data_IF_225690284356
#
_entry.id   IF_225690284356
#
_cell.length_a   1.000
_cell.length_b   1.000
_cell.length_c   1.000
_cell.angle_alpha   90.00
_cell.angle_beta   90.00
_cell.angle_gamma   90.00
#
_symmetry.space_group_name_H-M   'P 1'
#
loop_
_entity.id
_entity.type
_entity.pdbx_description
1 polymer ?
#
# COMPACT_ATOMS: atom_id res chain seq x y z
N UNK A 1 45.17 4.00 13.79
CA UNK A 1 43.75 4.06 12.68
C UNK A 1 42.52 2.99 12.71
N UNK A 2 43.70 1.91 12.62
CA UNK A 2 42.54 0.86 12.58
C UNK A 2 41.51 0.64 13.28
N UNK A 3 41.49 1.18 14.95
CA UNK A 3 40.38 1.29 15.71
C UNK A 3 39.10 2.20 15.48
N UNK A 4 39.68 3.14 14.74
CA UNK A 4 38.49 4.10 13.88
C UNK A 4 37.63 3.87 13.03
N UNK A 5 38.30 2.83 11.81
CA UNK A 5 37.83 2.23 11.03
C UNK A 5 36.84 0.70 11.34
N UNK A 6 36.81 0.08 12.33
CA UNK A 6 36.21 -0.75 13.09
C UNK A 6 35.32 -0.15 13.62
N UNK A 7 35.36 1.07 14.19
CA UNK A 7 34.16 1.82 14.68
C UNK A 7 32.86 2.63 13.68
N UNK A 8 33.37 2.36 12.79
CA UNK A 8 32.80 3.37 11.83
C UNK A 8 31.82 2.53 10.97
N UNK A 9 32.65 0.67 10.49
CA UNK A 9 31.88 -0.43 10.26
C UNK A 9 30.68 -0.53 10.95
N UNK A 10 30.83 -0.95 12.63
CA UNK A 10 30.20 -0.87 13.40
C UNK A 10 28.95 -0.28 13.49
N UNK A 11 28.98 1.06 13.47
CA UNK A 11 27.96 2.08 13.39
C UNK A 11 26.79 1.77 12.01
N UNK A 12 27.57 1.10 10.84
CA UNK A 12 26.74 1.38 9.29
C UNK A 12 25.54 0.05 9.33
N UNK A 13 26.25 -0.96 10.42
CA UNK A 13 24.89 -2.13 10.59
C UNK A 13 24.04 -1.66 11.26
N UNK A 14 23.98 -0.43 11.54
CA UNK A 14 22.61 -0.42 12.98
C UNK A 14 21.62 0.09 12.35
N UNK A 15 21.84 0.60 10.83
CA UNK A 15 20.84 1.59 9.94
C UNK A 15 19.87 0.13 8.96
N UNK A 16 19.86 -1.03 9.58
CA UNK A 16 18.90 -1.80 8.93
C UNK A 16 17.70 -1.39 8.63
N UNK A 17 16.82 -0.55 7.61
CA UNK A 17 15.56 -0.58 7.76
C UNK A 17 14.55 -1.86 8.29
N UNK A 18 13.43 -1.70 8.61
CA UNK A 18 12.61 -2.92 8.51
C UNK A 18 11.75 -2.88 7.32
N UNK A 19 12.01 -4.07 6.44
CA UNK A 19 11.34 -4.31 5.41
C UNK A 19 10.31 -5.24 5.84
N UNK A 20 8.61 -4.84 5.55
CA UNK A 20 7.54 -5.63 5.93
C UNK A 20 6.65 -5.23 4.54
N UNK A 21 6.17 -6.79 4.93
CA UNK A 21 5.22 -6.88 3.70
C UNK A 21 3.80 -6.56 4.20
N UNK A 22 3.75 -5.72 3.14
CA UNK A 22 2.01 -5.44 3.79
C UNK A 22 1.23 -5.79 2.46
N UNK A 23 -0.01 -6.20 2.91
CA UNK A 23 -1.06 -6.71 2.42
C UNK A 23 -2.15 -5.34 2.03
N UNK A 24 -2.40 -5.43 0.82
CA UNK A 24 -3.92 -4.53 0.05
C UNK A 24 -4.92 -4.64 1.14
N UNK A 25 -5.61 -4.26 1.33
CA UNK A 25 -6.87 -4.04 1.85
C UNK A 25 -7.68 -3.37 1.64
N UNK A 26 -9.08 -3.73 1.57
CA UNK A 26 -10.39 -3.22 1.09
C UNK A 26 -10.63 -2.20 1.81
N UNK A 27 -10.49 -0.73 1.81
CA UNK A 27 -10.41 0.62 2.36
C UNK A 27 -12.07 1.23 1.97
N UNK A 28 -12.31 1.40 0.83
CA UNK A 28 -13.47 1.47 0.97
C UNK A 28 -14.27 1.46 -0.80
N UNK A 29 -15.32 2.46 -1.55
CA UNK A 29 -15.31 2.20 -2.83
C UNK A 29 -16.77 2.65 -3.00
N UNK A 30 -17.02 2.71 -4.18
CA UNK A 30 -18.77 3.29 -4.67
C UNK A 30 -19.10 2.43 -5.88
N UNK A 31 -20.00 1.48 -5.37
CA UNK A 31 -20.37 0.68 -6.13
C UNK A 31 -21.52 1.50 -7.38
N UNK A 32 -21.88 2.74 -7.46
CA UNK A 32 -22.75 3.64 -8.09
C UNK A 32 -21.66 3.82 -9.23
N UNK A 33 -20.15 4.22 -8.88
CA UNK A 33 -19.28 4.74 -9.43
C UNK A 33 -18.58 3.69 -10.11
N UNK A 34 -18.56 2.57 -10.00
CA UNK A 34 -17.65 1.13 -10.08
C UNK A 34 -16.33 1.49 -9.70
N UNK A 35 -15.87 1.86 -8.63
CA UNK A 35 -14.86 1.64 -7.88
C UNK A 35 -14.62 1.32 -6.37
N UNK A 36 -13.36 0.72 -6.56
CA UNK A 36 -12.87 0.29 -5.54
C UNK A 36 -11.70 0.85 -5.08
N UNK A 37 -11.63 1.00 -3.21
CA UNK A 37 -10.26 1.42 -3.10
C UNK A 37 -9.77 0.44 -2.05
N UNK A 38 -8.37 0.48 -2.48
CA UNK A 38 -7.66 -0.73 -1.87
C UNK A 38 -6.28 0.35 -0.68
N UNK A 39 -6.12 -0.43 0.22
CA UNK A 39 -4.84 0.51 1.23
C UNK A 39 -4.27 -0.20 1.44
N UNK A 40 -2.90 0.24 2.18
CA UNK A 40 -2.49 -0.26 2.88
C UNK A 40 -1.68 0.97 3.82
N UNK A 41 -1.26 0.79 5.37
CA UNK A 41 -0.52 1.57 6.54
C UNK A 41 0.60 1.19 6.27
N UNK A 42 1.76 2.47 6.74
CA UNK A 42 3.39 1.97 7.27
C UNK A 42 4.22 2.95 7.83
N UNK A 43 4.89 2.23 8.78
CA UNK A 43 5.46 3.59 9.82
C UNK A 43 6.67 4.28 9.03
N UNK A 44 6.96 5.32 9.67
CA UNK A 44 7.87 6.85 9.30
C UNK A 44 9.53 5.31 8.86
N UNK A 45 9.65 4.09 10.03
CA UNK A 45 10.96 4.00 9.51
C UNK A 45 10.84 2.31 9.00
N UNK A 46 9.50 2.49 8.48
CA UNK A 46 9.25 0.50 7.36
C UNK A 46 9.00 1.35 6.27
N UNK A 47 9.97 -0.14 5.34
CA UNK A 47 9.49 -0.25 4.25
C UNK A 47 8.63 -0.69 3.76
N UNK A 48 7.74 -0.43 3.41
CA UNK A 48 6.57 -1.54 2.83
C UNK A 48 6.57 -2.16 0.86
N UNK A 49 6.76 -3.71 1.48
CA UNK A 49 6.88 -4.08 0.05
C UNK A 49 5.50 -4.79 -0.26
N UNK A 50 4.88 -4.06 -1.27
CA UNK A 50 3.55 -5.02 -1.44
C UNK A 50 3.68 -5.19 -2.72
N UNK A 51 2.02 -6.49 -2.81
CA UNK A 51 2.26 -7.54 -3.82
C UNK A 51 0.79 -6.78 -4.47
N UNK A 52 1.37 -6.11 -5.59
CA UNK A 52 0.63 -5.47 -6.91
C UNK A 52 -0.66 -6.67 -7.62
N UNK A 53 -0.19 -8.41 -7.35
CA UNK A 53 -1.60 -9.19 -8.12
C UNK A 53 -2.22 -9.59 -6.90
N UNK A 54 -1.89 -9.65 -5.96
CA UNK A 54 -2.70 -9.87 -4.22
C UNK A 54 -3.62 -8.26 -4.34
N UNK A 55 -3.47 -7.37 -4.51
CA UNK A 55 -4.14 -6.09 -4.72
C UNK A 55 -5.57 -6.41 -5.50
N UNK A 56 -5.09 -6.75 -6.86
CA UNK A 56 -5.46 -6.62 -8.33
C UNK A 56 -6.78 -8.07 -8.14
N UNK A 57 -6.24 -9.46 -7.50
CA UNK A 57 -7.36 -10.11 -7.38
C UNK A 57 -8.00 -9.76 -6.11
N UNK A 58 -7.88 -9.30 -5.18
CA UNK A 58 -8.69 -8.69 -4.51
C UNK A 58 -9.40 -7.46 -4.66
N UNK A 59 -9.20 -6.64 -5.53
CA UNK A 59 -9.81 -5.85 -6.45
C UNK A 59 -10.95 -6.55 -7.05
N UNK A 60 -10.84 -7.36 -7.76
CA UNK A 60 -10.96 -8.43 -8.98
C UNK A 60 -12.52 -9.00 -7.86
N UNK A 61 -12.30 -9.83 -7.04
CA UNK A 61 -13.31 -10.44 -6.10
C UNK A 61 -13.99 -9.17 -5.50
N UNK A 62 -13.87 -7.93 -5.15
CA UNK A 62 -14.73 -6.87 -4.58
C UNK A 62 -16.21 -6.82 -5.58
N UNK A 63 -15.09 -6.26 -6.82
CA UNK A 63 -15.95 -5.86 -8.20
C UNK A 63 -16.89 -6.90 -8.35
N UNK A 64 -16.60 -8.12 -8.20
CA UNK A 64 -17.40 -9.56 -8.77
C UNK A 64 -18.37 -9.50 -7.40
N UNK A 65 -18.60 -9.33 -6.55
CA UNK A 65 -19.11 -8.61 -5.35
C UNK A 65 -20.65 -8.04 -5.64
N UNK A 66 -20.36 -7.04 -6.45
CA UNK A 66 -20.84 -6.15 -7.70
C UNK A 66 -21.61 -6.48 -8.98
N UNK A 67 -21.12 -7.88 -9.20
CA UNK A 67 -21.53 -8.28 -10.31
C UNK A 67 -20.34 -7.92 -11.92
N UNK A 68 -19.59 -6.81 -10.94
CA UNK A 68 -18.82 -6.78 -12.68
C UNK A 68 -17.43 -7.89 -12.36
N UNK A 69 -17.38 -8.38 -13.60
CA UNK A 69 -16.14 -9.37 -14.37
C UNK A 69 -14.97 -9.16 -14.19
N UNK A 70 -14.57 -7.79 -14.14
CA UNK A 70 -13.01 -7.38 -13.95
C UNK A 70 -13.12 -5.80 -13.33
N UNK A 71 -11.88 -6.18 -13.07
CA UNK A 71 -11.30 -4.63 -12.44
C UNK A 71 -10.05 -3.97 -12.51
N UNK A 72 -9.69 -2.85 -12.98
CA UNK A 72 -8.14 -2.18 -13.86
C UNK A 72 -7.98 -0.80 -12.58
N UNK A 73 -6.34 -1.00 -12.61
CA UNK A 73 -6.57 -0.03 -11.59
C UNK A 73 -6.63 2.16 -12.37
N UNK A 74 -7.30 2.37 -11.87
CA UNK A 74 -7.49 3.85 -11.84
C UNK A 74 -7.38 4.83 -10.99
N UNK A 75 -7.19 6.27 -11.14
CA UNK A 75 -7.08 7.12 -10.24
C UNK A 75 -5.92 7.29 -9.58
N UNK A 76 -4.75 6.02 -9.63
CA UNK A 76 -3.61 6.57 -9.05
C UNK A 76 -3.34 5.71 -7.26
N UNK A 77 -2.60 6.79 -6.95
CA UNK A 77 -1.75 6.13 -5.99
C UNK A 77 -2.01 6.71 -4.89
N UNK A 78 -2.47 7.06 -4.12
CA UNK A 78 -2.68 8.59 -3.08
C UNK A 78 -2.10 8.35 -1.92
N UNK A 79 -1.01 9.10 -1.68
CA UNK A 79 -0.40 8.64 -0.26
C UNK A 79 -0.74 10.34 0.92
N UNK A 80 -1.41 9.55 1.79
CA UNK A 80 -1.63 10.58 2.79
C UNK A 80 -1.12 10.28 4.52
N UNK A 81 -0.63 11.29 4.68
CA UNK A 81 -0.12 10.72 6.14
C UNK A 81 -1.48 11.20 6.98
N UNK A 82 -1.85 9.88 8.45
CA UNK A 82 -2.51 9.78 8.35
C UNK A 82 -2.60 9.71 10.34
N UNK A 83 -0.79 9.90 11.03
CA UNK A 83 -0.70 10.60 11.88
C UNK A 83 0.49 11.06 11.64
N UNK A 84 -0.02 12.42 12.22
CA UNK A 84 0.89 13.45 12.03
C UNK A 84 2.17 13.35 13.58
N UNK A 85 3.25 13.46 13.50
CA UNK A 85 3.66 14.25 14.46
C UNK A 85 4.71 15.27 14.37
N UNK A 86 5.91 15.87 15.32
CA UNK A 86 6.62 16.68 15.71
C UNK A 86 7.37 16.57 14.61
N UNK A 87 8.24 15.64 14.30
CA UNK A 87 9.11 15.13 14.00
C UNK A 87 8.90 14.63 12.22
N UNK A 88 7.15 15.02 11.82
CA UNK A 88 7.39 14.16 10.34
C UNK A 88 6.01 13.38 10.68
N UNK A 89 5.86 12.33 9.49
CA UNK A 89 4.53 11.91 9.37
C UNK A 89 4.86 10.07 9.70
N UNK A 90 4.10 9.75 11.23
CA UNK A 90 4.35 8.72 11.68
C UNK A 90 4.20 7.20 11.50
N UNK A 91 2.64 7.67 10.74
CA UNK A 91 1.79 6.30 9.93
C UNK A 91 1.01 7.30 8.22
N UNK A 92 1.74 6.88 7.41
CA UNK A 92 1.43 6.77 6.06
C UNK A 92 -0.11 6.00 5.34
N UNK A 93 -0.69 6.47 4.75
CA UNK A 93 -1.51 5.12 4.28
C UNK A 93 -1.45 5.69 3.16
N UNK A 94 -1.31 4.68 2.18
CA UNK A 94 -1.49 4.91 0.91
C UNK A 94 -2.52 4.25 0.55
N UNK A 95 -3.94 4.76 -1.07
CA UNK A 95 -4.76 3.96 -1.23
C UNK A 95 -4.60 4.28 -2.83
N UNK A 96 -5.16 2.71 -3.55
CA UNK A 96 -4.97 2.59 -4.96
C UNK A 96 -6.45 1.89 -5.35
N UNK A 97 -6.89 3.20 -6.21
CA UNK A 97 -7.99 2.67 -6.57
C UNK A 97 -8.16 1.92 -7.83
N UNK A 98 -9.10 1.33 -8.09
CA UNK A 98 -9.33 0.56 -9.07
C UNK A 98 -11.02 0.50 -9.61
N UNK A 99 -11.45 0.53 -11.14
CA UNK A 99 -12.17 0.69 -11.67
C UNK A 99 -12.84 -0.91 -11.83
N UNK A 100 -13.85 -0.83 -11.38
CA UNK A 100 -15.03 -1.90 -11.89
C UNK A 100 -15.12 -2.14 -13.32
N UNK A 101 -14.53 -3.35 -13.92
CA UNK A 101 -15.03 -2.79 -15.72
C UNK A 101 -15.43 -4.81 -16.24
N UNK A 102 -16.03 -4.25 -17.80
CA UNK A 102 -16.94 -5.86 -18.16
C UNK A 102 -17.80 -5.82 -17.87
N UNK A 103 -18.86 -6.67 -18.77
CA UNK A 103 -20.21 -6.68 -18.30
C UNK A 103 -20.40 -6.87 -16.85
N UNK A 104 -21.30 -6.52 -16.67
CA UNK A 104 -22.21 -7.26 -15.17
C UNK A 104 -22.47 -8.28 -16.10
N UNK A 105 -22.43 -9.63 -15.25
CA UNK A 105 -23.11 -11.20 -15.45
C UNK A 105 -24.51 -11.05 -14.90
N UNK A 106 -25.53 -10.45 -15.55
CA UNK A 106 -26.83 -10.30 -15.48
C UNK A 106 -27.19 -11.97 -15.28
#
# INVERSE_FOLDING_TARGET
MQNKLMAILFFTLLISGCLTTKELIPTGGSKADGTVRMGYSFGMFESPVIDPKQGMTLAKARCAAWSYSGAEPFGGFTSKCTQPSYSGCMQTTVTVEYQCTGETKK
#
